data_IF_066536202512
#
_entry.id   IF_066536202512
#
_cell.length_a   1.000
_cell.length_b   1.000
_cell.length_c   1.000
_cell.angle_alpha   90.00
_cell.angle_beta   90.00
_cell.angle_gamma   90.00
#
_symmetry.space_group_name_H-M   'P 1'
#
loop_
_entity.id
_entity.type
_entity.pdbx_description
1 polymer ?
#
# COMPACT_ATOMS: atom_id res chain seq x y z
N UNK A 1 8.96 -0.07 -3.59
CA UNK A 1 10.03 1.01 -3.67
C UNK A 1 10.70 1.98 -4.70
N UNK A 2 10.23 1.47 -5.57
CA UNK A 2 10.61 2.84 -6.86
C UNK A 2 9.82 4.21 -6.47
N UNK A 3 8.78 4.27 -6.54
CA UNK A 3 7.80 5.22 -5.96
C UNK A 3 7.87 6.33 -4.59
N UNK A 4 8.88 5.42 -3.42
CA UNK A 4 9.59 6.12 -2.43
C UNK A 4 10.31 6.30 -2.93
N UNK A 5 11.50 5.75 -3.49
CA UNK A 5 12.98 6.24 -3.90
C UNK A 5 13.00 7.73 -4.83
N UNK A 6 11.90 7.51 -6.02
CA UNK A 6 11.35 8.79 -6.91
C UNK A 6 10.94 9.72 -5.85
N UNK A 7 10.62 9.68 -5.06
CA UNK A 7 9.80 10.89 -4.04
C UNK A 7 10.90 11.82 -3.60
N UNK A 8 11.95 10.79 -2.35
CA UNK A 8 13.20 10.99 -2.04
C UNK A 8 14.04 11.91 -2.71
N UNK A 9 14.20 11.52 -3.91
CA UNK A 9 15.11 11.96 -5.04
C UNK A 9 14.58 13.60 -5.75
N UNK A 10 13.50 13.88 -5.32
CA UNK A 10 12.73 15.31 -5.60
C UNK A 10 14.18 16.28 -5.13
N UNK A 11 13.84 17.74 -5.50
CA UNK A 11 14.52 18.88 -5.59
C UNK A 11 14.13 19.34 -3.72
N UNK A 12 14.76 19.11 -2.44
CA UNK A 12 14.30 19.87 -1.45
C UNK A 12 13.30 20.84 -1.41
N UNK A 13 13.34 21.55 -2.08
CA UNK A 13 12.27 22.70 -2.71
C UNK A 13 10.73 22.51 -2.76
N UNK A 14 10.48 21.08 -3.89
CA UNK A 14 9.60 20.22 -4.00
C UNK A 14 9.12 18.99 -3.38
N UNK A 15 10.02 18.56 -2.25
CA UNK A 15 10.18 17.36 -1.67
C UNK A 15 8.47 17.80 -0.40
N UNK A 16 8.07 16.68 -0.32
CA UNK A 16 6.65 16.71 0.54
C UNK A 16 7.42 16.07 1.76
N UNK A 17 6.72 16.36 2.93
CA UNK A 17 6.85 15.27 3.80
C UNK A 17 6.72 14.10 3.92
N UNK A 18 7.49 13.08 3.93
CA UNK A 18 7.13 11.58 3.23
C UNK A 18 6.85 10.58 4.24
N UNK A 19 6.10 10.15 4.46
CA UNK A 19 5.35 9.10 5.63
C UNK A 19 5.33 7.63 5.08
N UNK A 20 5.37 6.50 5.23
CA UNK A 20 5.14 5.43 5.09
C UNK A 20 4.19 4.81 5.76
N UNK A 21 3.20 4.35 5.17
CA UNK A 21 2.10 3.09 5.64
C UNK A 21 2.07 1.72 4.68
N UNK A 22 2.40 0.79 5.86
CA UNK A 22 2.56 -0.49 5.47
C UNK A 22 1.74 -1.59 5.85
N UNK A 23 1.23 -2.31 4.93
CA UNK A 23 -0.13 -3.27 5.76
C UNK A 23 0.86 -4.87 5.28
N UNK A 24 1.09 -5.42 6.49
CA UNK A 24 1.45 -6.96 6.36
C UNK A 24 0.06 -7.92 6.16
N UNK A 25 -0.50 -8.39 5.16
CA UNK A 25 -1.67 -8.99 4.87
C UNK A 25 -1.03 -9.92 5.10
N UNK A 26 -0.27 -10.80 5.53
CA UNK A 26 0.23 -12.46 5.96
C UNK A 26 0.00 -14.00 5.02
N UNK A 27 -0.64 -13.21 4.08
CA UNK A 27 -0.89 -14.31 3.24
C UNK A 27 0.39 -15.29 2.54
N UNK A 28 1.83 -15.01 3.20
CA UNK A 28 2.81 -15.63 2.48
C UNK A 28 3.71 -15.44 3.62
N UNK A 29 4.56 -16.88 4.03
CA UNK A 29 6.01 -16.69 4.48
C UNK A 29 6.31 -15.71 4.22
N UNK A 30 7.21 -15.12 3.26
CA UNK A 30 8.22 -13.95 2.54
C UNK A 30 7.79 -12.58 3.44
N UNK A 31 6.21 -12.46 4.04
CA UNK A 31 5.93 -11.41 4.20
C UNK A 31 6.38 -11.10 5.41
N UNK A 32 6.99 -11.68 6.07
CA UNK A 32 8.28 -11.59 7.36
C UNK A 32 9.57 -10.80 7.15
N UNK A 33 9.88 -11.37 5.63
CA UNK A 33 11.21 -10.83 5.70
C UNK A 33 10.95 -9.30 4.59
N UNK A 34 9.95 -9.28 4.12
CA UNK A 34 9.52 -8.00 3.38
C UNK A 34 9.33 -7.09 4.55
N UNK A 35 8.56 -7.21 6.11
CA UNK A 35 7.71 -6.06 6.79
C UNK A 35 9.32 -6.33 7.36
N UNK A 36 10.28 -7.17 7.62
CA UNK A 36 11.83 -6.32 8.39
C UNK A 36 12.43 -5.95 7.32
N UNK A 37 12.73 -5.56 6.23
CA UNK A 37 13.29 -4.62 4.98
C UNK A 37 12.78 -3.53 5.13
N UNK A 38 11.21 -3.37 5.09
CA UNK A 38 10.47 -2.05 4.74
C UNK A 38 10.85 -1.45 6.57
N UNK A 39 11.12 -1.97 7.63
CA UNK A 39 11.30 -1.85 8.54
C UNK A 39 12.83 -0.79 8.73
N UNK A 40 13.55 -1.99 8.07
CA UNK A 40 15.29 -1.24 8.55
C UNK A 40 15.14 -0.12 7.08
N UNK A 41 14.53 -0.39 6.13
CA UNK A 41 14.44 0.45 4.91
C UNK A 41 14.42 2.39 5.85
N UNK A 42 13.03 2.02 6.54
CA UNK A 42 12.53 3.67 6.91
C UNK A 42 13.86 3.59 7.69
N UNK A 43 13.85 3.00 8.97
CA UNK A 43 14.62 3.57 9.57
C UNK A 43 16.24 3.77 9.16
N UNK A 44 16.97 3.45 8.24
CA UNK A 44 17.98 3.90 7.41
C UNK A 44 18.11 5.19 7.05
N UNK A 45 16.67 5.58 6.37
CA UNK A 45 16.20 6.81 5.94
C UNK A 45 15.40 7.55 6.40
N UNK A 46 15.40 7.81 7.83
CA UNK A 46 14.45 8.97 8.76
C UNK A 46 13.50 8.86 8.23
N UNK A 47 12.73 7.90 7.60
CA UNK A 47 11.21 7.81 7.49
C UNK A 47 10.49 7.01 8.42
N UNK A 48 9.35 8.31 9.01
CA UNK A 48 8.75 7.33 9.78
C UNK A 48 7.59 6.85 9.02
N UNK A 49 7.50 5.52 9.64
CA UNK A 49 7.13 4.53 9.30
C UNK A 49 5.43 3.41 10.09
N UNK A 50 4.64 4.33 9.46
CA UNK A 50 3.02 3.38 10.34
C UNK A 50 3.16 2.05 9.81
N UNK A 51 2.98 1.20 10.25
CA UNK A 51 2.94 -0.30 9.72
C UNK A 51 1.58 -1.15 11.06
N UNK A 52 0.75 -2.09 10.11
CA UNK A 52 0.04 -2.81 10.99
C UNK A 52 0.27 -3.91 9.93
N UNK A 53 -0.72 -5.52 10.83
CA UNK A 53 -0.53 -6.35 10.93
C UNK A 53 -2.79 -6.72 10.06
N UNK A 54 -3.22 -7.68 8.98
CA UNK A 54 -3.99 -7.97 8.69
C UNK A 54 -4.22 -9.35 9.40
N UNK A 55 -4.84 -9.12 10.54
CA UNK A 55 -5.30 -10.42 11.30
C UNK A 55 -5.46 -11.22 10.79
N UNK A 56 -4.76 -12.72 11.00
CA UNK A 56 -5.50 -14.19 10.09
C UNK A 56 -6.53 -14.47 10.27
N UNK A 57 -7.49 -14.38 11.08
CA UNK A 57 -8.66 -14.10 11.96
C UNK A 57 -9.84 -13.32 11.25
N UNK A 58 -9.60 -12.76 10.60
CA UNK A 58 -10.11 -12.00 9.34
C UNK A 58 -10.26 -12.41 7.85
N UNK A 59 -9.19 -13.72 7.22
CA UNK A 59 -8.68 -13.59 6.15
C UNK A 59 -10.12 -14.35 5.79
N UNK A 60 -11.29 -13.61 4.55
CA UNK A 60 -12.23 -14.43 4.37
C UNK A 60 -11.70 -15.82 3.56
N UNK A 61 -12.33 -16.82 3.53
CA UNK A 61 -12.73 -17.95 2.21
C UNK A 61 -12.47 -17.82 1.12
N UNK A 62 -12.98 -16.45 0.86
CA UNK A 62 -13.32 -16.02 -0.59
C UNK A 62 -12.98 -14.61 -0.76
N UNK A 63 -12.41 -14.66 -1.99
CA UNK A 63 -12.51 -12.92 -1.96
C UNK A 63 -11.70 -12.21 -1.72
N UNK A 64 -10.11 -12.69 -0.57
CA UNK A 64 -9.07 -12.33 -0.03
C UNK A 64 -8.39 -11.11 -0.74
N UNK A 65 -8.15 -10.78 -1.76
CA UNK A 65 -8.21 -9.20 -2.66
C UNK A 65 -8.87 -8.39 -2.14
N UNK A 66 -10.36 -8.11 -2.34
CA UNK A 66 -11.30 -7.16 -2.08
C UNK A 66 -11.15 -7.33 -0.52
N UNK A 67 -11.06 -8.23 -0.28
CA UNK A 67 -10.85 -8.03 1.45
C UNK A 67 -9.59 -7.05 1.98
N UNK A 68 -8.27 -7.67 1.71
CA UNK A 68 -7.12 -6.97 2.09
C UNK A 68 -6.97 -5.90 1.46
N UNK A 69 -7.86 -5.43 0.29
CA UNK A 69 -7.81 -3.93 -0.20
C UNK A 69 -9.00 -3.04 0.45
N UNK A 70 -9.51 -3.18 1.02
CA UNK A 70 -10.53 -2.71 2.23
C UNK A 70 -9.58 -2.44 3.35
N UNK A 71 -9.19 -3.75 4.06
CA UNK A 71 -8.64 -3.81 5.03
C UNK A 71 -7.22 -2.60 5.01
N UNK A 72 -6.59 -2.29 3.75
CA UNK A 72 -5.55 -1.53 3.73
C UNK A 72 -5.89 0.00 3.09
N UNK A 73 -7.15 0.05 2.64
CA UNK A 73 -8.02 1.30 2.39
C UNK A 73 -7.81 2.12 3.85
N UNK A 74 -9.12 1.33 4.95
CA UNK A 74 -9.20 1.65 6.31
C UNK A 74 -8.39 2.13 6.87
N UNK A 75 -7.25 1.57 6.99
CA UNK A 75 -5.86 1.89 7.67
C UNK A 75 -5.47 3.09 7.56
N UNK A 76 -4.80 2.86 5.89
CA UNK A 76 -4.62 4.17 5.40
C UNK A 76 -5.81 5.63 5.93
N UNK A 77 -6.57 5.43 5.46
CA UNK A 77 -7.41 6.69 5.75
C UNK A 77 -7.72 6.79 7.28
N UNK A 78 -7.33 5.86 8.61
CA UNK A 78 -7.03 6.52 9.95
C UNK A 78 -5.75 6.49 10.22
N UNK A 79 -4.31 6.55 9.67
CA UNK A 79 -3.18 6.82 9.71
C UNK A 79 -3.49 8.37 9.10
N UNK A 80 -4.05 8.80 7.93
CA UNK A 80 -3.97 10.04 7.35
C UNK A 80 -4.97 10.78 8.52
N UNK A 81 -6.35 10.14 9.09
CA UNK A 81 -7.15 11.34 9.60
C UNK A 81 -6.52 11.79 11.36
N UNK A 82 -5.46 10.62 11.69
CA UNK A 82 -4.71 10.56 12.84
C UNK A 82 -3.70 11.66 12.70
N UNK A 83 -2.88 11.88 11.70
CA UNK A 83 -1.74 12.46 11.38
C UNK A 83 -1.95 13.94 10.47
N UNK A 84 -3.19 14.08 10.51
CA UNK A 84 -3.64 15.54 9.44
C UNK A 84 -3.00 15.18 7.80
N UNK A 85 -2.80 14.13 7.69
CA UNK A 85 -1.92 13.80 5.85
C UNK A 85 -3.18 13.81 5.34
N UNK A 86 -2.74 15.24 4.24
CA UNK A 86 -3.79 15.60 3.09
C UNK A 86 -3.73 14.33 1.79
N UNK A 87 -2.52 13.74 1.63
CA UNK A 87 -2.92 13.04 0.33
C UNK A 87 -1.54 11.58 0.37
N UNK A 88 -2.79 10.81 -0.44
CA UNK A 88 -1.94 9.30 -0.17
C UNK A 88 -1.67 9.16 -1.62
N UNK A 89 -0.39 8.62 -1.60
CA UNK A 89 0.39 7.97 -3.33
C UNK A 89 0.30 6.67 -3.06
N UNK A 90 -0.16 5.97 -4.01
CA UNK A 90 -0.53 4.48 -4.17
C UNK A 90 0.80 4.24 -5.63
N UNK A 91 1.48 3.41 -5.24
CA UNK A 91 2.43 2.86 -6.18
C UNK A 91 1.88 1.88 -7.44
N UNK A 92 0.27 1.87 -7.46
CA UNK A 92 -0.51 1.19 -8.79
C UNK A 92 0.02 1.38 -9.93
N UNK A 93 0.74 0.61 -10.78
CA UNK A 93 1.50 0.67 -11.74
C UNK A 93 0.08 0.51 -13.09
N UNK A 94 0.74 0.88 -14.24
CA UNK A 94 -0.12 0.72 -15.49
C UNK A 94 -0.84 -0.65 -15.92
N UNK A 95 -0.58 -1.49 -15.57
CA UNK A 95 -0.57 -3.28 -15.65
C UNK A 95 -1.48 -3.68 -14.74
N UNK A 96 -1.59 -2.98 -13.04
CA UNK A 96 -2.64 -3.15 -12.28
C UNK A 96 -3.95 -2.54 -12.99
N UNK A 97 -3.92 -1.54 -13.65
CA UNK A 97 -5.08 -1.07 -14.73
C UNK A 97 -6.02 -1.53 -15.36
N UNK A 98 -5.11 -2.59 -16.25
CA UNK A 98 -4.98 -3.39 -17.23
C UNK A 98 -5.69 -4.80 -16.86
N UNK A 99 -5.32 -5.01 -15.71
CA UNK A 99 -5.50 -6.46 -14.91
C UNK A 99 -7.05 -6.30 -14.45
N UNK A 100 -7.61 -4.87 -13.93
CA UNK A 100 -8.66 -3.89 -13.61
C UNK A 100 -9.46 -4.08 -14.71
N UNK A 101 -8.99 -3.54 -15.94
CA UNK A 101 -10.13 -3.63 -16.89
C UNK A 101 -10.78 -5.02 -17.49
N UNK A 102 -9.11 -5.53 -17.60
CA UNK A 102 -9.69 -7.53 -18.10
C UNK A 102 -10.62 -8.00 -17.13
N UNK A 103 -10.44 -7.99 -16.02
CA UNK A 103 -11.35 -8.37 -14.58
C UNK A 103 -12.98 -7.85 -14.91
N UNK A 104 -12.61 -6.64 -15.23
CA UNK A 104 -14.16 -5.93 -15.53
C UNK A 104 -15.01 -6.17 -17.11
N UNK A 105 -14.28 -6.48 -18.10
CA UNK A 105 -14.27 -7.03 -19.45
C UNK A 105 -14.92 -8.46 -19.04
N UNK A 106 -14.25 -9.19 -18.51
CA UNK A 106 -15.03 -10.94 -18.17
C UNK A 106 -15.86 -10.62 -17.50
N UNK A 107 -16.24 -9.70 -16.34
CA UNK A 107 -17.28 -10.01 -15.48
C UNK A 107 -18.22 -9.70 -16.28
N UNK A 108 -18.71 -8.51 -16.83
CA UNK A 108 -19.53 -7.02 -17.62
C UNK A 108 -19.27 -7.63 -18.58
N UNK A 109 -18.72 -7.61 -19.65
CA UNK A 109 -18.57 -7.28 -21.20
C UNK A 109 -18.04 -5.81 -21.46
N UNK A 110 -18.31 -5.24 -20.39
CA UNK A 110 -18.48 -3.49 -20.78
C UNK A 110 -17.29 -2.91 -20.43
N UNK A 111 -16.31 -2.11 -21.02
CA UNK A 111 -15.32 -0.70 -20.55
C UNK A 111 -16.51 0.57 -20.48
N UNK A 112 -16.65 0.76 -19.48
CA UNK A 112 -16.71 2.39 -18.89
C UNK A 112 -16.38 3.53 -19.22
#
# INVERSE_FOLDING_TARGET
MALLTLLQKLPPQLRPQINVAYVDHQLRAASVQETTFIKRYCQTQQLTLWQTKWPMAQHPQHGTEAAARAFRYHYFAEIMRLNNIKHLLTAHQGDDQLETLLMQLLRSGNIA
#
